data_IF_247990866874
#
_entry.id   IF_247990866874
#
_cell.length_a   1.000
_cell.length_b   1.000
_cell.length_c   1.000
_cell.angle_alpha   90.00
_cell.angle_beta   90.00
_cell.angle_gamma   90.00
#
_symmetry.space_group_name_H-M   'P 1'
#
loop_
_entity.id
_entity.type
_entity.pdbx_description
1 polymer ?
#
# COMPACT_ATOMS: atom_id res chain seq x y z
N UNK A 1 0.79 23.52 -4.50
CA UNK A 1 0.69 23.23 -4.07
C UNK A 1 -0.39 22.51 -3.41
N UNK A 2 -0.72 22.43 -3.23
CA UNK A 2 -0.67 21.47 -2.52
C UNK A 2 -1.46 20.59 -3.05
N UNK A 3 -1.09 19.91 -3.93
CA UNK A 3 -1.64 19.33 -4.39
C UNK A 3 -2.06 18.15 -4.26
N UNK A 4 -0.98 17.42 -3.03
CA UNK A 4 -1.00 16.38 -2.28
C UNK A 4 -2.20 16.53 -1.53
N UNK A 5 -2.74 17.59 -1.29
CA UNK A 5 -3.76 17.17 -0.11
C UNK A 5 -4.79 15.90 -0.30
N UNK A 6 -5.32 15.60 -1.68
CA UNK A 6 -6.37 14.55 -1.81
C UNK A 6 -5.59 13.16 -1.72
N UNK A 7 -4.07 13.12 -1.46
CA UNK A 7 -3.39 11.68 -1.53
C UNK A 7 -3.58 11.07 0.01
N UNK A 8 -3.71 9.84 0.29
CA UNK A 8 -3.66 9.38 1.47
C UNK A 8 -2.79 7.96 1.59
N UNK A 9 -2.33 7.98 2.56
CA UNK A 9 -0.83 6.97 2.82
C UNK A 9 -1.72 5.71 3.79
N UNK A 10 -1.40 4.80 3.47
CA UNK A 10 -2.26 3.66 4.13
C UNK A 10 -0.85 2.54 4.63
N UNK A 11 -0.57 1.96 5.24
CA UNK A 11 0.35 0.69 6.44
C UNK A 11 -0.38 -0.24 5.72
N UNK A 12 -0.42 -1.18 4.86
CA UNK A 12 -1.00 -2.79 4.72
C UNK A 12 0.18 -4.10 5.52
N UNK A 13 -0.71 -4.62 6.52
CA UNK A 13 0.40 -5.85 6.89
C UNK A 13 0.36 -6.98 6.19
N UNK A 14 1.43 -7.62 5.76
CA UNK A 14 1.05 -8.31 4.83
C UNK A 14 1.91 -10.04 5.48
N UNK A 15 1.32 -10.99 5.41
CA UNK A 15 1.95 -12.34 5.65
C UNK A 15 2.11 -13.14 4.93
N UNK A 16 2.85 -13.92 4.90
CA UNK A 16 3.75 -15.26 4.48
C UNK A 16 4.88 -14.27 2.95
N UNK A 17 5.00 -13.04 3.69
CA UNK A 17 6.57 -12.51 2.72
C UNK A 17 7.73 -12.93 3.29
N UNK A 18 8.28 -13.20 2.79
CA UNK A 18 9.56 -14.01 3.30
C UNK A 18 11.05 -13.81 2.53
N UNK A 19 10.48 -13.48 1.30
CA UNK A 19 11.62 -13.22 -0.17
C UNK A 19 11.50 -11.90 -1.11
N UNK A 20 12.60 -11.58 -1.48
CA UNK A 20 12.76 -10.44 -2.37
C UNK A 20 11.50 -10.33 -3.44
N UNK A 21 11.21 -11.49 -3.53
CA UNK A 21 10.19 -12.02 -5.03
C UNK A 21 9.09 -11.35 -4.38
N UNK A 22 9.14 -11.93 -3.01
CA UNK A 22 7.09 -11.72 -2.56
C UNK A 22 7.13 -10.23 -2.44
N UNK A 23 8.19 -9.20 -2.31
CA UNK A 23 8.52 -8.09 -2.10
C UNK A 23 8.04 -7.09 -3.60
N UNK A 24 8.08 -7.98 -4.48
CA UNK A 24 8.65 -7.46 -5.93
C UNK A 24 7.39 -7.89 -6.48
N UNK A 25 6.27 -8.87 -6.37
CA UNK A 25 5.40 -9.24 -6.68
C UNK A 25 4.35 -8.48 -5.81
N UNK A 26 4.26 -8.02 -4.43
CA UNK A 26 3.23 -7.15 -4.07
C UNK A 26 3.07 -5.77 -4.42
N UNK A 27 4.65 -5.38 -4.16
CA UNK A 27 4.77 -3.94 -4.82
C UNK A 27 4.29 -3.77 -6.19
N UNK A 28 4.18 -4.89 -7.34
CA UNK A 28 4.29 -4.68 -8.73
C UNK A 28 2.55 -4.96 -8.88
N UNK A 29 1.89 -5.62 -7.96
CA UNK A 29 0.32 -5.62 -7.77
C UNK A 29 -0.43 -4.23 -7.31
N UNK A 30 0.16 -3.65 -6.38
CA UNK A 30 -0.44 -2.52 -6.11
C UNK A 30 -0.09 -1.35 -6.83
N UNK A 31 1.16 -1.30 -7.26
CA UNK A 31 1.39 -0.44 -8.45
C UNK A 31 0.28 -0.36 -9.65
N UNK A 32 -0.16 -1.47 -9.85
CA UNK A 32 -0.58 -1.65 -10.97
C UNK A 32 -2.38 -0.55 -11.00
N UNK A 33 -2.52 -0.68 -9.85
CA UNK A 33 -3.96 0.04 -9.10
C UNK A 33 -3.85 1.22 -9.46
N UNK A 34 -4.62 1.81 -10.18
CA UNK A 34 -5.11 2.94 -10.90
C UNK A 34 -5.35 4.00 -9.50
N UNK A 35 -4.35 4.93 -9.41
CA UNK A 35 -4.55 5.75 -8.10
C UNK A 35 -3.82 5.25 -7.08
N UNK A 36 -3.24 4.64 -7.62
CA UNK A 36 -1.44 4.66 -6.74
C UNK A 36 -0.79 5.20 -7.23
N UNK A 37 -0.09 6.25 -6.58
CA UNK A 37 1.07 6.91 -6.59
C UNK A 37 2.29 6.59 -6.29
N UNK A 38 2.62 5.97 -5.08
CA UNK A 38 3.91 5.22 -4.49
C UNK A 38 3.56 4.11 -3.90
N UNK A 39 4.45 2.79 -3.77
CA UNK A 39 4.46 1.88 -3.09
C UNK A 39 5.73 1.54 -2.55
N UNK A 40 5.54 1.08 -1.36
CA UNK A 40 7.15 0.59 -0.99
C UNK A 40 6.73 -0.54 -0.11
N UNK A 41 7.26 -1.64 -0.16
CA UNK A 41 7.40 -3.34 0.35
C UNK A 41 8.23 -3.36 1.29
N UNK A 42 8.14 -3.67 2.46
CA UNK A 42 9.45 -3.73 3.25
C UNK A 42 9.10 -5.59 3.67
N UNK A 43 9.83 -6.54 3.08
CA UNK A 43 9.46 -7.81 3.53
C UNK A 43 10.09 -8.28 5.34
N UNK A 44 11.13 -6.92 5.59
CA UNK A 44 11.47 -7.59 6.91
C UNK A 44 10.48 -7.54 7.93
N UNK A 45 9.52 -6.21 7.65
CA UNK A 45 8.80 -6.12 8.59
C UNK A 45 7.05 -6.43 8.24
N UNK A 46 7.21 -7.02 7.03
CA UNK A 46 6.04 -7.51 6.56
C UNK A 46 5.15 -6.27 5.91
N UNK A 47 5.38 -4.92 5.78
CA UNK A 47 4.61 -4.12 5.84
C UNK A 47 4.49 -3.55 4.15
N UNK A 48 3.78 -3.13 3.50
CA UNK A 48 3.64 -2.30 2.42
C UNK A 48 2.76 -1.28 2.66
N UNK A 49 3.21 -0.01 2.48
CA UNK A 49 3.14 1.41 2.54
C UNK A 49 3.10 2.13 1.01
N UNK A 50 1.39 2.67 1.08
CA UNK A 50 0.77 2.64 -0.22
C UNK A 50 0.80 4.44 0.25
N UNK A 51 0.78 5.03 -0.86
CA UNK A 51 0.36 6.59 -1.44
C UNK A 51 -0.25 6.55 -2.32
N UNK A 52 -1.45 7.07 -2.40
CA UNK A 52 -2.60 6.32 -3.29
C UNK A 52 -3.40 7.63 -3.13
N UNK A 53 -4.81 7.65 -4.46
CA UNK A 53 -5.69 9.12 -4.22
C UNK A 53 -7.38 8.11 -3.80
N UNK A 54 -7.75 8.55 -2.70
CA UNK A 54 -8.82 7.97 -2.45
C UNK A 54 -10.37 8.41 -3.36
N UNK A 55 -9.73 8.99 -4.18
CA UNK A 55 -11.11 9.59 -4.96
C UNK A 55 -10.88 8.21 -6.21
N UNK A 56 -9.65 7.53 -6.29
CA UNK A 56 -9.58 6.70 -7.16
C UNK A 56 -10.17 4.78 -6.65
N UNK A 57 -9.52 4.81 -5.53
CA UNK A 57 -8.91 3.81 -5.14
C UNK A 57 -8.97 3.84 -3.97
N UNK A 58 -9.56 2.43 -3.43
CA UNK A 58 -10.15 2.18 -1.54
C UNK A 58 -9.43 1.29 -1.39
N UNK A 59 -9.09 1.29 0.11
CA UNK A 59 -8.20 0.29 0.61
C UNK A 59 -8.58 -0.86 0.44
N UNK A 60 -9.89 -1.66 0.01
CA UNK A 60 -10.74 -2.95 -0.56
C UNK A 60 -9.97 -3.11 -1.88
N UNK A 61 -9.54 -2.55 -2.64
CA UNK A 61 -8.75 -2.47 -3.94
C UNK A 61 -7.29 -2.67 -3.47
N UNK A 62 -6.93 -2.16 -2.84
CA UNK A 62 -5.13 -2.37 -2.37
C UNK A 62 -5.31 -3.45 -1.82
N UNK A 63 -6.00 -4.27 -0.92
CA UNK A 63 -5.95 -5.86 0.29
C UNK A 63 -6.24 -6.63 -0.72
N UNK A 64 -7.31 -6.55 -1.75
CA UNK A 64 -7.52 -7.66 -2.90
C UNK A 64 -6.85 -7.20 -3.67
N UNK A 65 -5.77 -6.52 -4.08
CA UNK A 65 -4.49 -6.59 -5.00
C UNK A 65 -3.39 -7.59 -4.10
N UNK A 66 -2.99 -7.69 -2.84
CA UNK A 66 -2.83 -7.85 -2.55
C UNK A 66 -2.44 -9.44 -2.28
N UNK A 67 -3.73 -9.81 -1.80
CA UNK A 67 -4.72 -11.37 -2.34
C UNK A 67 -4.85 -11.72 -3.15
N UNK A 68 -4.48 -11.22 -4.17
CA UNK A 68 -4.17 -11.41 -5.71
C UNK A 68 -2.95 -12.45 -5.86
N UNK A 69 -2.06 -12.08 -5.31
CA UNK A 69 -0.36 -12.04 -5.12
C UNK A 69 -0.51 -13.57 -4.65
N UNK A 70 -1.17 -14.02 -3.54
CA UNK A 70 -1.37 -15.45 -2.78
C UNK A 70 -0.73 -15.17 -1.37
N UNK A 71 -1.19 -13.61 -1.18
CA UNK A 71 -0.55 -13.62 0.34
C UNK A 71 -1.60 -12.76 1.10
N UNK A 72 -1.42 -12.72 2.28
CA UNK A 72 -2.86 -12.15 2.82
C UNK A 72 -2.30 -11.18 3.76
N UNK A 73 -3.50 -10.04 3.58
CA UNK A 73 -3.41 -8.75 4.34
C UNK A 73 -3.91 -8.88 5.59
N UNK A 74 -3.26 -9.06 6.49
CA UNK A 74 -4.15 -9.39 8.05
C UNK A 74 -4.34 -7.80 8.80
N UNK A 75 -4.41 -6.92 8.45
CA UNK A 75 -4.67 -5.72 8.93
C UNK A 75 -3.90 -4.46 8.43
N UNK A 76 -4.76 -3.26 8.25
CA UNK A 76 -4.09 -2.28 7.64
C UNK A 76 -4.44 -0.69 8.89
N UNK A 77 -3.11 0.53 8.22
CA UNK A 77 -2.89 1.49 9.42
C UNK A 77 -3.44 2.54 8.49
N UNK A 78 -4.20 3.39 8.56
CA UNK A 78 -4.31 4.57 7.43
C UNK A 78 -3.68 5.61 8.55
N UNK A 79 -2.61 6.18 7.17
CA UNK A 79 -2.54 7.43 7.84
C UNK A 79 -2.83 8.85 6.98
N UNK A 80 -1.91 9.93 7.39
CA UNK A 80 -2.33 10.67 6.41
C UNK A 80 -0.53 11.27 5.56
N UNK A 81 -0.38 11.47 4.59
CA UNK A 81 0.88 12.06 3.98
C UNK A 81 0.67 13.38 4.35
N UNK A 82 1.18 13.62 5.95
CA UNK A 82 1.01 14.99 6.13
C UNK A 82 1.92 15.15 7.26
N UNK A 83 3.44 15.79 7.23
CA UNK A 83 3.86 15.67 7.92
C UNK A 83 3.73 16.26 9.01
N UNK A 84 3.48 17.64 8.89
CA UNK A 84 2.99 18.63 9.77
C UNK A 84 1.70 17.69 10.95
N UNK A 85 0.99 16.79 10.64
CA UNK A 85 0.15 16.33 11.75
C UNK A 85 1.18 15.75 12.66
N UNK A 86 2.02 16.37 13.63
CA UNK A 86 2.38 15.91 14.48
C UNK A 86 3.24 17.14 14.89
#
# INVERSE_FOLDING_TARGET
MGNAHGDQFVMIKIEGMHCHRCEQAIKKALGDVPGVHEVEVDFLSGQASILYDPNQVKIRQLVDAVAETGYQATGFTQGRADPAAH
#
